data_IF_958852644838
#
_entry.id   IF_958852644838
#
_cell.length_a   1.000
_cell.length_b   1.000
_cell.length_c   1.000
_cell.angle_alpha   90.00
_cell.angle_beta   90.00
_cell.angle_gamma   90.00
#
_symmetry.space_group_name_H-M   'P 1'
#
loop_
_entity.id
_entity.type
_entity.pdbx_description
1 polymer ?
#
# COMPACT_ATOMS: atom_id res chain seq x y z
N UNK A 1 65.94 56.07 37.84
CA UNK A 1 66.25 55.25 36.95
C UNK A 1 67.40 53.62 37.06
N UNK A 2 66.40 52.53 36.94
CA UNK A 2 67.10 51.27 36.71
C UNK A 2 65.50 50.19 36.38
N UNK A 3 64.78 49.73 35.42
CA UNK A 3 63.85 49.15 35.16
C UNK A 3 64.00 47.97 35.25
N UNK A 4 62.92 47.29 35.75
CA UNK A 4 62.59 45.82 36.05
C UNK A 4 61.57 45.48 34.98
N UNK A 5 61.78 44.69 33.97
CA UNK A 5 60.80 43.77 33.25
C UNK A 5 60.45 42.57 34.01
N UNK A 6 59.16 42.01 34.02
CA UNK A 6 58.57 40.67 34.60
C UNK A 6 57.22 40.53 34.02
N UNK A 7 56.97 39.63 33.25
CA UNK A 7 56.07 39.20 32.81
C UNK A 7 54.69 39.19 32.64
N UNK A 8 53.90 39.15 31.63
CA UNK A 8 52.97 38.87 30.63
C UNK A 8 51.97 38.02 31.48
N UNK A 9 50.56 38.31 31.59
CA UNK A 9 49.40 37.16 31.46
C UNK A 9 48.43 37.72 30.75
N UNK A 10 47.82 37.57 30.09
CA UNK A 10 47.00 38.33 29.27
C UNK A 10 45.47 37.82 29.67
N UNK A 11 44.48 38.67 29.81
CA UNK A 11 43.27 38.80 30.29
C UNK A 11 42.20 38.68 29.31
N UNK A 12 41.96 37.87 28.47
CA UNK A 12 40.78 37.41 27.47
C UNK A 12 39.79 38.05 27.09
N UNK A 13 39.96 38.68 25.85
CA UNK A 13 38.98 39.26 25.30
C UNK A 13 37.72 38.67 25.46
N UNK A 14 36.44 38.79 25.80
CA UNK A 14 35.23 38.06 25.48
C UNK A 14 34.38 38.57 24.52
N UNK A 15 34.77 38.10 23.24
CA UNK A 15 34.24 38.86 22.09
C UNK A 15 32.87 38.03 21.79
N UNK A 16 31.82 38.82 22.00
CA UNK A 16 30.61 38.37 21.69
C UNK A 16 30.22 38.14 20.31
N UNK A 17 29.91 36.58 20.15
CA UNK A 17 29.64 35.77 19.53
C UNK A 17 27.97 36.35 18.66
N UNK A 18 27.85 37.35 18.33
CA UNK A 18 26.28 37.34 17.67
C UNK A 18 25.96 36.34 16.65
N UNK A 19 25.26 35.08 17.24
CA UNK A 19 24.86 34.26 16.48
C UNK A 19 23.57 35.38 15.88
N UNK A 20 23.20 35.60 14.38
CA UNK A 20 22.39 35.91 13.84
C UNK A 20 21.82 35.21 13.58
N UNK A 21 20.47 34.78 14.15
CA UNK A 21 19.25 33.13 13.43
C UNK A 21 18.70 34.36 12.26
N UNK A 22 19.42 33.82 10.98
CA UNK A 22 18.53 33.61 9.80
C UNK A 22 17.34 32.98 9.44
N UNK A 23 16.31 33.96 10.26
CA UNK A 23 14.85 33.04 9.93
C UNK A 23 14.45 33.02 8.59
N UNK A 24 14.86 31.67 8.16
CA UNK A 24 14.16 31.11 6.79
C UNK A 24 13.06 31.13 6.98
N UNK A 25 11.93 32.04 6.06
CA UNK A 25 10.81 32.03 5.93
C UNK A 25 10.49 30.95 4.70
N UNK A 26 9.99 29.42 5.34
CA UNK A 26 9.77 28.79 4.40
C UNK A 26 8.09 28.74 5.18
N UNK A 27 7.70 29.48 4.16
CA UNK A 27 5.89 29.84 4.41
C UNK A 27 5.61 28.44 4.17
N UNK A 28 5.53 27.73 5.53
CA UNK A 28 4.51 26.25 5.83
C UNK A 28 3.14 26.82 5.03
N UNK A 29 2.91 26.45 3.80
CA UNK A 29 1.71 26.04 3.04
C UNK A 29 1.23 25.60 4.63
N UNK A 30 -0.21 26.26 5.06
CA UNK A 30 -1.05 25.20 5.87
C UNK A 30 -1.34 23.77 5.20
N UNK A 31 -1.37 22.73 5.75
CA UNK A 31 -2.17 21.46 5.39
C UNK A 31 -3.61 21.78 4.99
N UNK A 32 -3.61 21.56 3.54
CA UNK A 32 -5.16 21.19 2.90
C UNK A 32 -5.79 20.49 4.01
N UNK A 33 -7.21 20.57 4.93
CA UNK A 33 -7.40 20.06 5.66
C UNK A 33 -8.68 19.14 4.17
N UNK A 34 -8.16 18.13 4.21
CA UNK A 34 -8.91 16.74 3.47
C UNK A 34 -10.05 16.45 4.24
N UNK A 35 -11.29 16.35 3.52
CA UNK A 35 -12.36 15.78 3.61
C UNK A 35 -13.09 14.27 3.60
N UNK A 36 -12.64 13.33 4.19
CA UNK A 36 -13.08 11.81 3.89
C UNK A 36 -14.65 12.08 3.20
N UNK A 37 -14.42 11.64 2.13
CA UNK A 37 -15.92 11.96 1.23
C UNK A 37 -16.64 10.15 1.65
N UNK A 38 -15.87 9.25 1.48
CA UNK A 38 -16.08 7.64 1.09
C UNK A 38 -15.07 6.80 2.07
N UNK A 39 -15.80 5.92 2.76
CA UNK A 39 -14.91 4.60 3.05
C UNK A 39 -15.55 3.75 3.54
N UNK A 40 -14.93 2.42 3.76
CA UNK A 40 -15.55 1.13 4.07
C UNK A 40 -14.73 0.44 5.12
N UNK A 41 -15.25 0.69 6.18
CA UNK A 41 -14.30 -0.39 7.42
C UNK A 41 -14.24 -1.68 7.53
N UNK A 42 -14.94 -2.61 6.79
CA UNK A 42 -15.79 -4.17 6.43
C UNK A 42 -15.60 -4.29 7.95
N UNK A 43 -16.59 -4.17 8.86
CA UNK A 43 -17.20 -4.62 10.03
C UNK A 43 -18.41 -5.70 10.09
N UNK A 44 -18.31 -6.21 8.91
CA UNK A 44 -19.53 -7.36 8.78
C UNK A 44 -19.01 -9.02 9.57
N UNK A 45 -20.18 -9.61 9.62
CA UNK A 45 -19.97 -10.94 10.22
C UNK A 45 -18.61 -11.77 9.48
N UNK A 46 -18.37 -12.23 10.22
CA UNK A 46 -16.83 -13.29 9.89
C UNK A 46 -17.79 -13.97 8.30
N UNK A 47 -17.07 -14.08 7.28
CA UNK A 47 -17.03 -15.25 5.93
C UNK A 47 -18.72 -14.68 5.46
N UNK A 48 -18.92 -13.55 5.39
CA UNK A 48 -19.67 -12.51 4.93
C UNK A 48 -19.23 -11.63 3.83
N UNK A 49 -19.92 -11.81 2.70
CA UNK A 49 -19.41 -10.64 1.37
C UNK A 49 -19.30 -9.43 2.27
N UNK A 50 -18.70 -8.44 1.45
CA UNK A 50 -19.17 -7.11 1.44
C UNK A 50 -20.35 -6.23 0.73
N UNK A 51 -21.50 -5.33 1.37
CA UNK A 51 -22.29 -4.78 1.16
C UNK A 51 -22.64 -4.88 -0.79
N UNK A 52 -23.23 -5.45 -1.26
CA UNK A 52 -23.77 -4.82 -2.81
C UNK A 52 -24.38 -3.84 -3.38
N UNK A 53 -24.35 -2.92 -1.88
CA UNK A 53 -24.90 -1.74 -2.07
C UNK A 53 -23.94 -0.67 -2.94
N UNK A 54 -22.24 -1.10 -2.24
CA UNK A 54 -21.41 0.12 -2.67
C UNK A 54 -20.16 -1.02 -3.33
N UNK A 55 -20.05 -2.37 -3.28
CA UNK A 55 -19.10 -3.49 -4.04
C UNK A 55 -19.59 -4.35 -5.27
N UNK A 56 -19.28 -4.67 -6.53
CA UNK A 56 -19.38 -5.56 -7.35
C UNK A 56 -18.30 -6.23 -7.30
N UNK A 57 -18.44 -8.14 -7.30
CA UNK A 57 -17.35 -8.57 -7.93
C UNK A 57 -17.37 -8.40 -9.14
N UNK A 58 -15.93 -8.50 -9.53
CA UNK A 58 -15.76 -8.92 -11.13
C UNK A 58 -15.33 -10.39 -11.24
N UNK A 59 -16.23 -10.78 -12.19
CA UNK A 59 -16.49 -12.39 -12.51
C UNK A 59 -15.92 -12.69 -13.68
N UNK A 60 -14.77 -13.76 -14.12
CA UNK A 60 -14.36 -14.09 -14.73
C UNK A 60 -12.49 -14.12 -14.90
N UNK A 61 -12.21 -14.56 -15.79
CA UNK A 61 -10.51 -14.70 -16.22
C UNK A 61 -10.43 -14.27 -17.57
N UNK A 62 -9.02 -14.76 -17.79
CA UNK A 62 -8.51 -14.73 -19.57
C UNK A 62 -7.85 -13.04 -19.65
N UNK A 63 -7.22 -12.97 -18.22
CA UNK A 63 -5.43 -12.30 -18.38
C UNK A 63 -5.22 -10.55 -17.97
N UNK A 64 -6.81 -10.03 -17.83
CA UNK A 64 -7.03 -8.78 -17.80
C UNK A 64 -6.02 -7.50 -17.98
N UNK A 65 -5.42 -7.75 -19.08
CA UNK A 65 -4.28 -7.00 -19.81
C UNK A 65 -2.73 -7.13 -19.26
N UNK A 66 -2.47 -8.32 -18.37
CA UNK A 66 -1.20 -8.75 -17.70
C UNK A 66 -1.26 -10.03 -17.79
N UNK A 67 -1.75 -11.03 -18.82
CA UNK A 67 -1.69 -12.57 -18.47
C UNK A 67 -1.89 -13.20 -17.28
N UNK A 68 -2.72 -12.52 -16.64
CA UNK A 68 -2.87 -13.30 -15.44
C UNK A 68 -3.95 -14.77 -15.31
N UNK A 69 -3.47 -15.91 -13.98
CA UNK A 69 -3.80 -17.14 -14.40
C UNK A 69 -5.24 -17.51 -13.58
N UNK A 70 -5.61 -16.41 -12.73
CA UNK A 70 -6.91 -16.72 -11.98
C UNK A 70 -8.15 -16.53 -12.91
N UNK A 71 -9.12 -17.23 -12.06
CA UNK A 71 -10.87 -16.62 -12.37
C UNK A 71 -11.25 -16.19 -10.67
N UNK A 72 -11.81 -15.01 -11.42
CA UNK A 72 -12.28 -14.00 -10.30
C UNK A 72 -13.67 -14.77 -9.89
N UNK A 73 -14.53 -14.71 -8.60
CA UNK A 73 -15.79 -15.27 -8.74
C UNK A 73 -16.27 -15.00 -7.59
N UNK A 74 -17.60 -14.79 -7.82
CA UNK A 74 -18.65 -14.17 -5.78
C UNK A 74 -18.93 -14.62 -4.85
N UNK A 75 -17.83 -15.81 -4.82
CA UNK A 75 -18.09 -16.94 -3.66
C UNK A 75 -17.32 -15.85 -2.73
N UNK A 76 -17.97 -16.33 -1.43
CA UNK A 76 -17.39 -15.73 -0.06
C UNK A 76 -16.20 -16.31 0.09
N UNK A 77 -15.82 -17.75 -0.15
CA UNK A 77 -14.29 -18.19 -0.16
C UNK A 77 -13.35 -17.16 -0.70
N UNK A 78 -13.32 -16.22 -1.77
CA UNK A 78 -12.66 -15.58 -2.58
C UNK A 78 -12.44 -14.24 -1.84
N UNK A 79 -13.82 -13.52 -1.14
CA UNK A 79 -13.76 -12.58 -0.74
C UNK A 79 -14.96 -12.21 0.52
N UNK A 80 -14.33 -12.27 2.05
CA UNK A 80 -15.30 -12.31 3.13
C UNK A 80 -14.41 -11.48 4.14
N UNK A 81 -15.36 -10.61 4.61
CA UNK A 81 -15.12 -10.31 5.73
C UNK A 81 -14.71 -11.05 6.90
N UNK A 82 -13.53 -10.92 7.54
CA UNK A 82 -12.68 -11.52 8.68
C UNK A 82 -13.58 -11.01 10.50
N UNK A 83 -14.67 -10.34 10.42
CA UNK A 83 -15.43 -10.25 11.61
C UNK A 83 -14.45 -9.16 12.44
N UNK A 84 -13.19 -8.50 12.18
CA UNK A 84 -12.72 -7.67 12.71
C UNK A 84 -11.93 -6.56 12.01
N UNK A 85 -12.84 -6.17 11.29
CA UNK A 85 -12.95 -4.52 10.28
C UNK A 85 -12.01 -4.94 9.00
N UNK A 86 -11.64 -5.95 8.78
CA UNK A 86 -10.60 -6.48 7.29
C UNK A 86 -11.69 -7.39 5.97
N UNK A 87 -11.48 -6.75 4.93
CA UNK A 87 -11.71 -7.33 4.15
C UNK A 87 -10.34 -8.42 4.00
N UNK A 88 -11.06 -9.74 3.53
CA UNK A 88 -9.97 -11.17 2.74
C UNK A 88 -10.28 -11.18 1.68
N UNK A 89 -9.13 -10.92 1.04
CA UNK A 89 -9.24 -11.83 -0.72
C UNK A 89 -8.09 -12.98 -0.81
N UNK A 90 -8.79 -14.03 -1.04
CA UNK A 90 -8.20 -15.33 -0.87
C UNK A 90 -8.26 -16.52 -2.76
N UNK A 91 -6.94 -16.40 -3.07
CA UNK A 91 -6.52 -17.03 -3.87
C UNK A 91 -6.66 -18.48 -3.64
N UNK A 92 -7.77 -18.82 -3.76
CA UNK A 92 -7.61 -20.53 -3.80
C UNK A 92 -7.29 -21.04 -4.88
N UNK A 93 -6.35 -21.97 -4.87
CA UNK A 93 -6.04 -23.12 -5.89
C UNK A 93 -7.55 -24.37 -6.09
N UNK A 94 -7.60 -23.69 -7.78
CA UNK A 94 -8.54 -24.96 -8.21
C UNK A 94 -8.21 -26.57 -7.84
N UNK A 95 -8.91 -27.30 -7.66
CA UNK A 95 -8.24 -29.05 -8.20
C UNK A 95 -8.55 -28.88 -9.14
N UNK A 96 -7.71 -30.00 -9.62
CA UNK A 96 -7.58 -31.06 -10.60
C UNK A 96 -8.84 -31.47 -11.45
N UNK A 97 -9.84 -31.97 -10.77
CA UNK A 97 -11.15 -31.91 -10.78
C UNK A 97 -11.99 -31.46 -11.68
N UNK A 98 -12.04 -30.49 -10.68
CA UNK A 98 -12.66 -29.19 -11.03
C UNK A 98 -12.13 -28.17 -12.34
N UNK A 99 -11.05 -28.50 -12.38
CA UNK A 99 -10.25 -27.93 -13.53
C UNK A 99 -11.60 -28.07 -15.01
N UNK A 100 -11.63 -29.37 -15.14
CA UNK A 100 -12.62 -29.51 -16.62
C UNK A 100 -14.34 -28.97 -16.36
N UNK A 101 -14.46 -28.82 -15.02
CA UNK A 101 -15.61 -27.99 -15.45
C UNK A 101 -15.68 -26.61 -15.11
N UNK A 102 -14.39 -26.26 -14.87
CA UNK A 102 -14.48 -24.32 -15.43
C UNK A 102 -14.25 -23.80 -16.30
N UNK A 103 -14.00 -25.54 -17.32
CA UNK A 103 -13.97 -25.17 -18.55
C UNK A 103 -14.83 -24.72 -20.03
N UNK A 104 -16.05 -24.92 -19.17
CA UNK A 104 -17.07 -24.41 -19.78
C UNK A 104 -17.51 -23.03 -19.70
N UNK A 105 -16.89 -22.08 -19.02
CA UNK A 105 -16.57 -20.42 -19.25
C UNK A 105 -15.52 -20.25 -20.08
N UNK A 106 -15.40 -19.23 -21.29
CA UNK A 106 -14.66 -19.00 -22.04
C UNK A 106 -13.40 -18.14 -21.31
N UNK A 107 -12.35 -18.97 -21.37
CA UNK A 107 -11.30 -18.41 -20.84
C UNK A 107 -10.36 -19.58 -19.43
N UNK A 108 -11.63 -19.86 -19.24
CA UNK A 108 -10.44 -21.07 -18.51
C UNK A 108 -9.78 -22.42 -18.64
N UNK A 109 -10.45 -22.90 -19.79
CA UNK A 109 -9.14 -23.19 -20.76
C UNK A 109 -7.88 -23.23 -21.23
N UNK A 110 -7.58 -21.76 -20.97
CA UNK A 110 -6.14 -20.80 -20.92
C UNK A 110 -5.77 -21.47 -19.01
N UNK A 111 -6.53 -21.41 -18.22
CA UNK A 111 -5.52 -21.35 -17.13
C UNK A 111 -4.89 -22.74 -16.77
N UNK A 112 -5.07 -24.14 -17.34
CA UNK A 112 -4.63 -25.31 -16.97
C UNK A 112 -4.44 -26.17 -18.20
N UNK A 113 -4.61 -25.37 -19.56
CA UNK A 113 -4.11 -25.95 -20.97
C UNK A 113 -3.16 -25.34 -21.36
N UNK A 114 -2.51 -24.06 -21.36
CA UNK A 114 -1.50 -23.31 -22.24
C UNK A 114 -0.13 -24.07 -21.58
N UNK A 115 0.51 -24.76 -22.77
CA UNK A 115 1.86 -25.15 -23.48
C UNK A 115 1.90 -24.05 -24.50
N UNK A 116 0.98 -22.90 -24.54
CA UNK A 116 1.33 -21.90 -25.87
C UNK A 116 2.82 -20.88 -25.16
N UNK A 117 3.58 -21.29 -24.12
CA UNK A 117 5.06 -20.97 -23.82
C UNK A 117 5.91 -21.78 -23.90
N UNK A 118 5.60 -22.88 -24.42
CA UNK A 118 6.44 -24.39 -24.63
C UNK A 118 6.92 -24.53 -25.79
N UNK A 119 7.15 -22.78 -26.53
CA UNK A 119 7.86 -22.98 -27.76
C UNK A 119 9.44 -22.47 -27.76
N UNK A 120 9.98 -23.06 -26.85
CA UNK A 120 11.10 -23.96 -27.70
C UNK A 120 11.19 -25.27 -27.94
#
# INVERSE_FOLDING_TARGET
MKSKWGALTPAVLIACLGVSILANPVAEAAPKKLKLLWSDEFNGKKGTRPSAKVWSAEIGGGGWGNSERQYYTDKAANASMDGAGRLIITANRISNEYAEVVGTVPGTEDILNRCSECQF
#
